data_IF_103688307469
#
_entry.id   IF_103688307469
#
_cell.length_a   1.000
_cell.length_b   1.000
_cell.length_c   1.000
_cell.angle_alpha   90.00
_cell.angle_beta   90.00
_cell.angle_gamma   90.00
#
_symmetry.space_group_name_H-M   'P 1'
#
loop_
_entity.id
_entity.type
_entity.pdbx_description
1 polymer ?
#
# COMPACT_ATOMS: atom_id res chain seq x y z
N UNK A 1 13.14 -71.79 20.16
CA UNK A 1 12.65 -71.70 18.83
C UNK A 1 11.63 -71.13 18.65
N UNK A 2 11.69 -70.20 17.86
CA UNK A 2 12.45 -69.13 17.04
C UNK A 2 11.93 -67.82 16.50
N UNK A 3 12.09 -67.15 17.13
CA UNK A 3 12.46 -65.64 16.63
C UNK A 3 11.22 -65.05 15.07
N UNK A 4 11.31 -63.39 15.74
CA UNK A 4 11.06 -62.54 14.54
C UNK A 4 9.69 -62.37 13.83
N UNK A 5 9.50 -61.50 13.17
CA UNK A 5 9.89 -60.19 12.81
C UNK A 5 8.24 -59.25 12.92
N UNK A 6 8.66 -58.10 13.20
CA UNK A 6 9.11 -56.88 13.15
C UNK A 6 8.04 -56.06 12.02
N UNK A 7 7.88 -55.69 11.36
CA UNK A 7 7.09 -54.30 10.69
C UNK A 7 5.92 -54.19 11.15
N UNK A 8 5.84 -52.54 11.00
CA UNK A 8 6.34 -51.53 10.41
C UNK A 8 5.57 -50.46 11.14
N UNK A 9 5.85 -49.44 11.84
CA UNK A 9 5.46 -48.16 12.29
C UNK A 9 5.73 -47.11 11.25
N UNK A 10 4.92 -47.15 10.44
CA UNK A 10 4.79 -45.73 9.61
C UNK A 10 3.77 -44.62 9.43
N UNK A 11 4.10 -43.63 10.76
CA UNK A 11 3.50 -42.11 10.97
C UNK A 11 2.34 -41.77 9.74
N UNK A 12 1.21 -41.65 9.78
CA UNK A 12 1.00 -40.74 8.69
C UNK A 12 0.80 -39.40 9.42
N UNK A 13 1.41 -38.96 8.52
CA UNK A 13 2.18 -37.05 8.93
C UNK A 13 0.85 -36.78 8.34
N UNK A 14 -0.37 -36.70 9.54
CA UNK A 14 -2.02 -35.79 9.34
C UNK A 14 -1.24 -33.97 9.41
N UNK A 15 -1.63 -33.69 8.49
CA UNK A 15 -1.08 -32.22 7.99
C UNK A 15 -1.53 -31.15 8.81
N UNK A 16 -0.77 -30.60 9.52
CA UNK A 16 -1.26 -29.10 10.06
C UNK A 16 -1.05 -28.30 8.86
N UNK A 17 -2.46 -28.13 8.83
CA UNK A 17 -2.99 -26.88 7.84
C UNK A 17 -4.09 -25.99 8.36
N UNK A 18 -3.48 -25.83 9.65
CA UNK A 18 -4.28 -24.89 10.29
C UNK A 18 -5.19 -23.42 9.50
N UNK A 19 -6.75 -24.01 9.87
CA UNK A 19 -7.70 -24.29 8.91
C UNK A 19 -8.46 -22.95 8.79
N UNK A 20 -7.49 -21.73 9.72
CA UNK A 20 -8.51 -20.41 10.01
C UNK A 20 -8.07 -19.38 8.74
N UNK A 21 -8.98 -19.51 7.71
CA UNK A 21 -9.34 -18.49 6.76
C UNK A 21 -9.53 -17.40 7.92
N UNK A 22 -8.80 -16.14 7.54
CA UNK A 22 -9.62 -15.11 8.42
C UNK A 22 -10.71 -14.82 8.50
N UNK A 23 -11.71 -14.09 8.68
CA UNK A 23 -12.53 -13.87 9.16
C UNK A 23 -12.54 -12.59 8.25
N UNK A 24 -11.09 -11.75 7.63
CA UNK A 24 -11.02 -10.40 7.13
C UNK A 24 -11.01 -11.36 5.18
N UNK A 25 -11.23 -12.44 5.06
CA UNK A 25 -11.38 -12.98 3.88
C UNK A 25 -12.73 -13.17 3.16
N UNK A 26 -13.42 -12.93 3.96
CA UNK A 26 -14.72 -12.93 3.39
C UNK A 26 -15.40 -11.52 3.14
N UNK A 27 -14.85 -10.44 2.93
CA UNK A 27 -15.00 -9.06 2.19
C UNK A 27 -15.01 -9.05 0.57
N UNK A 28 -16.11 -9.25 -0.14
CA UNK A 28 -15.31 -9.11 -1.58
C UNK A 28 -15.47 -7.94 -1.88
N UNK A 29 -13.85 -8.11 -2.26
CA UNK A 29 -12.97 -7.09 -2.78
C UNK A 29 -13.57 -6.67 -3.73
N UNK A 30 -13.72 -5.32 -4.10
CA UNK A 30 -14.92 -4.82 -5.71
C UNK A 30 -14.12 -5.86 -6.42
N UNK A 31 -14.75 -6.53 -7.28
CA UNK A 31 -14.22 -7.02 -8.50
C UNK A 31 -14.02 -6.53 -9.85
N UNK A 32 -14.78 -5.15 -10.08
CA UNK A 32 -14.59 -4.77 -11.05
C UNK A 32 -13.77 -3.54 -11.17
N UNK A 33 -12.44 -3.85 -12.45
CA UNK A 33 -11.71 -2.49 -12.65
C UNK A 33 -12.38 -1.22 -12.77
N UNK A 34 -11.65 -0.37 -12.41
CA UNK A 34 -12.24 0.92 -12.72
C UNK A 34 -12.06 1.25 -13.90
N UNK A 35 -12.12 2.29 -14.33
CA UNK A 35 -11.60 3.13 -15.59
C UNK A 35 -10.24 4.22 -15.14
N UNK A 36 -9.47 4.18 -15.83
CA UNK A 36 -8.26 5.24 -15.75
C UNK A 36 -9.16 6.35 -15.24
N UNK A 37 -8.56 7.35 -14.55
CA UNK A 37 -9.22 8.95 -14.16
C UNK A 37 -8.37 9.89 -15.50
N UNK A 38 -9.07 10.17 -16.48
CA UNK A 38 -8.86 10.69 -17.33
C UNK A 38 -9.09 12.85 -17.39
N UNK A 39 -8.71 12.79 -18.03
CA UNK A 39 -8.79 14.56 -18.10
C UNK A 39 -7.70 15.38 -17.20
N UNK A 40 -7.04 14.82 -16.25
CA UNK A 40 -6.29 15.70 -15.53
C UNK A 40 -4.71 15.84 -15.97
N UNK A 41 -4.62 15.12 -16.93
CA UNK A 41 -3.21 14.93 -17.94
C UNK A 41 -3.57 16.71 -18.79
N UNK A 42 -4.46 17.06 -18.71
CA UNK A 42 -4.97 18.32 -19.97
C UNK A 42 -4.69 19.82 -18.72
N UNK A 43 -4.66 19.32 -16.91
CA UNK A 43 -5.24 20.16 -16.20
C UNK A 43 -3.70 21.26 -15.93
N UNK A 44 -3.97 22.51 -16.02
CA UNK A 44 -2.81 23.10 -15.29
C UNK A 44 -2.08 23.09 -14.13
N UNK A 45 -0.79 22.27 -13.91
CA UNK A 45 0.08 22.02 -12.75
C UNK A 45 -0.37 22.94 -11.20
N UNK A 46 -0.70 23.10 -10.20
CA UNK A 46 -1.00 24.01 -9.40
C UNK A 46 0.47 23.03 -8.27
N UNK A 47 0.58 24.77 -7.49
CA UNK A 47 1.76 24.26 -6.43
C UNK A 47 0.86 23.27 -5.46
N UNK A 48 1.99 22.49 -4.25
CA UNK A 48 1.16 21.10 -3.37
C UNK A 48 0.30 22.09 -2.24
N UNK A 49 0.42 23.40 -1.96
CA UNK A 49 -0.63 24.51 -1.04
C UNK A 49 -1.77 24.08 -1.92
N UNK A 50 -1.90 24.60 -3.25
CA UNK A 50 -2.90 24.89 -3.55
C UNK A 50 -4.16 22.83 -3.66
N UNK A 51 -2.94 22.28 -4.06
CA UNK A 51 -3.40 20.93 -4.12
C UNK A 51 -4.10 20.39 -2.73
N UNK A 52 -3.57 20.92 -1.57
CA UNK A 52 -4.18 20.28 -0.71
C UNK A 52 -5.08 20.87 0.01
N UNK A 53 -5.73 21.71 -0.52
CA UNK A 53 -7.25 22.76 -0.15
C UNK A 53 -7.96 22.04 0.40
N UNK A 54 -8.39 21.54 -0.62
CA UNK A 54 -9.89 20.34 -0.57
C UNK A 54 -9.47 19.43 0.36
N UNK A 55 -8.55 18.55 0.54
CA UNK A 55 -8.34 17.88 1.48
C UNK A 55 -7.67 18.14 2.82
N UNK A 56 -7.40 19.68 3.29
CA UNK A 56 -7.66 19.89 4.68
C UNK A 56 -8.66 19.84 5.74
N UNK A 57 -10.08 19.62 5.26
CA UNK A 57 -11.17 19.16 5.86
C UNK A 57 -10.95 17.43 6.55
N UNK A 58 -10.38 16.79 5.02
CA UNK A 58 -10.98 15.33 5.46
C UNK A 58 -8.92 14.82 6.23
N UNK A 59 -7.97 15.12 5.82
CA UNK A 59 -6.59 14.62 5.95
C UNK A 59 -6.48 15.95 7.44
N UNK A 60 -6.04 15.76 8.71
CA UNK A 60 -5.71 16.21 9.64
C UNK A 60 -4.21 16.26 9.15
N UNK A 61 -3.96 18.17 9.62
CA UNK A 61 -2.42 18.23 9.82
C UNK A 61 -2.00 18.17 8.45
N UNK A 62 -2.67 17.66 7.38
CA UNK A 62 -2.47 17.77 5.68
C UNK A 62 -1.31 19.38 5.46
N UNK A 63 -1.85 20.53 5.77
CA UNK A 63 -1.03 21.96 5.74
C UNK A 63 0.31 21.81 6.50
N UNK A 64 0.55 21.34 7.72
CA UNK A 64 1.80 21.23 7.97
C UNK A 64 3.03 19.59 7.71
N UNK A 65 1.92 18.96 7.05
CA UNK A 65 2.77 18.08 6.30
C UNK A 65 3.89 18.71 5.05
N UNK A 66 2.71 19.47 4.38
CA UNK A 66 3.11 20.44 2.91
C UNK A 66 4.13 21.07 3.38
N UNK A 67 4.56 21.83 4.56
CA UNK A 67 5.61 22.22 5.08
C UNK A 67 6.73 21.73 5.22
N UNK A 68 6.46 20.66 5.99
CA UNK A 68 7.89 20.19 6.40
C UNK A 68 8.35 19.31 5.06
N UNK A 69 7.28 18.61 4.20
CA UNK A 69 8.03 17.88 2.84
C UNK A 69 8.91 18.54 2.32
N UNK A 70 8.43 20.40 2.04
CA UNK A 70 8.84 21.41 1.16
C UNK A 70 10.60 21.90 2.06
N UNK A 71 10.30 21.89 2.83
CA UNK A 71 11.68 21.85 3.61
C UNK A 71 12.49 20.54 3.68
N UNK A 72 11.94 19.93 3.33
CA UNK A 72 13.15 18.28 2.96
C UNK A 72 13.41 18.31 1.69
N UNK A 73 12.82 19.01 0.89
CA UNK A 73 12.95 18.96 -0.56
C UNK A 73 14.02 19.75 -1.76
N UNK A 74 15.20 19.56 -1.04
CA UNK A 74 16.41 20.70 -1.03
C UNK A 74 17.20 20.74 -2.51
N UNK A 75 16.91 19.43 -3.44
CA UNK A 75 17.30 18.96 -4.96
C UNK A 75 16.64 17.69 -5.16
N UNK A 76 15.67 18.16 -5.80
CA UNK A 76 14.91 16.98 -6.40
C UNK A 76 15.80 16.26 -7.53
N UNK A 77 15.53 14.87 -7.81
CA UNK A 77 15.75 14.38 -9.11
C UNK A 77 15.41 14.15 -10.02
N UNK A 78 15.63 13.53 -10.82
CA UNK A 78 14.74 13.60 -12.54
C UNK A 78 14.44 14.91 -13.11
N UNK A 79 14.55 15.45 -12.98
CA UNK A 79 14.55 17.31 -13.28
C UNK A 79 13.18 17.18 -13.17
N UNK A 80 12.52 16.97 -11.67
CA UNK A 80 11.35 17.37 -10.80
C UNK A 80 11.25 18.47 -10.23
N UNK A 81 10.21 18.87 -10.45
CA UNK A 81 10.42 20.70 -9.77
C UNK A 81 10.03 20.19 -7.81
N UNK A 82 10.48 21.22 -7.39
CA UNK A 82 10.50 21.20 -6.00
C UNK A 82 9.17 20.65 -5.39
N UNK A 83 7.83 21.57 -5.85
CA UNK A 83 6.29 21.18 -5.64
C UNK A 83 5.75 19.14 -6.05
N UNK A 84 6.46 18.96 -7.37
CA UNK A 84 6.27 17.78 -7.60
C UNK A 84 6.78 16.47 -6.65
N UNK A 85 8.16 17.14 -6.89
CA UNK A 85 9.04 15.92 -5.57
C UNK A 85 8.12 16.02 -4.25
N UNK A 86 7.58 17.20 -3.52
CA UNK A 86 7.52 17.11 -2.20
C UNK A 86 5.88 16.53 -2.36
N UNK A 87 5.11 16.81 -3.57
CA UNK A 87 3.99 15.66 -3.68
C UNK A 87 4.16 14.40 -3.67
N UNK A 88 4.93 13.90 -4.28
CA UNK A 88 5.46 12.74 -3.55
C UNK A 88 5.69 11.86 -2.81
N UNK A 89 6.77 13.10 -2.06
CA UNK A 89 7.35 12.94 -0.36
C UNK A 89 6.15 12.62 0.26
N UNK A 90 5.14 13.47 0.31
CA UNK A 90 3.58 13.39 1.27
C UNK A 90 2.83 12.95 1.06
N UNK A 91 3.35 11.35 -0.22
CA UNK A 91 2.52 10.66 -0.27
C UNK A 91 2.76 9.45 0.86
N UNK A 92 4.19 9.45 0.66
CA UNK A 92 5.03 8.17 1.38
C UNK A 92 4.95 8.60 2.82
#
# INVERSE_FOLDING_TARGET
MDTSDSDKSMSLRGSDKSMYLRVSDFSPLPKRKLSPIEGYENMPLVTIEEAVKPLVKIVPKVERNVHIVKENCTNPADGLTTDESASIMLYT
#
